data_IF_901142828898
#
_entry.id   IF_901142828898
#
_cell.length_a   1.000
_cell.length_b   1.000
_cell.length_c   1.000
_cell.angle_alpha   90.00
_cell.angle_beta   90.00
_cell.angle_gamma   90.00
#
_symmetry.space_group_name_H-M   'P 1'
#
loop_
_entity.id
_entity.type
_entity.pdbx_description
1 polymer ?
#
# COMPACT_ATOMS: atom_id res chain seq x y z
N UNK A 1 27.69 29.19 48.55
CA UNK A 1 28.21 30.76 48.54
C UNK A 1 27.20 31.19 47.47
N UNK A 2 26.36 31.62 47.34
CA UNK A 2 25.21 32.57 46.58
C UNK A 2 25.82 34.01 46.00
N UNK A 3 25.44 33.89 45.10
CA UNK A 3 25.80 35.54 44.41
C UNK A 3 24.59 36.04 43.77
N UNK A 4 24.07 36.88 44.26
CA UNK A 4 23.14 37.59 43.80
C UNK A 4 23.41 38.48 42.68
N UNK A 5 22.66 38.58 41.38
CA UNK A 5 22.71 38.91 40.40
C UNK A 5 21.61 40.06 40.01
N UNK A 6 22.11 41.59 40.62
CA UNK A 6 20.40 42.07 40.49
C UNK A 6 19.66 41.98 38.59
N UNK A 7 18.22 41.91 38.67
CA UNK A 7 17.35 41.52 37.74
C UNK A 7 17.36 43.33 37.17
N UNK A 8 17.65 43.32 36.04
CA UNK A 8 17.36 44.34 34.95
C UNK A 8 16.03 44.37 34.57
N UNK A 9 15.53 45.20 35.22
CA UNK A 9 14.45 45.79 35.31
C UNK A 9 14.00 46.43 33.40
N UNK A 10 13.47 45.97 32.98
CA UNK A 10 12.86 46.16 31.33
C UNK A 10 11.93 47.72 31.59
N UNK A 11 12.21 48.59 30.60
CA UNK A 11 11.69 49.83 30.98
C UNK A 11 9.97 49.34 30.67
N UNK A 12 9.07 50.29 32.01
CA UNK A 12 7.34 49.77 31.10
C UNK A 12 7.23 50.43 29.61
N UNK A 13 5.83 49.59 28.99
CA UNK A 13 5.73 49.62 27.94
C UNK A 13 4.79 51.17 27.54
N UNK A 14 5.45 52.14 28.29
CA UNK A 14 4.59 53.40 28.57
C UNK A 14 4.83 54.77 27.69
N UNK A 15 5.95 54.73 26.84
CA UNK A 15 7.02 55.55 26.55
C UNK A 15 6.77 56.37 24.67
N UNK A 16 5.34 55.03 24.29
CA UNK A 16 5.08 55.43 23.07
C UNK A 16 3.89 56.22 22.94
N UNK A 17 3.03 56.46 23.74
CA UNK A 17 1.76 56.93 23.49
C UNK A 17 2.04 58.41 23.40
N UNK A 18 2.77 58.94 24.11
CA UNK A 18 2.89 60.44 24.67
C UNK A 18 3.77 61.60 23.00
N UNK A 19 4.19 60.60 22.11
CA UNK A 19 4.69 61.45 21.04
C UNK A 19 3.58 61.32 19.62
N UNK A 20 2.61 60.75 20.41
CA UNK A 20 1.43 60.86 18.61
C UNK A 20 0.94 62.02 18.57
N UNK A 21 0.71 63.12 19.55
CA UNK A 21 0.20 64.39 19.06
C UNK A 21 1.09 65.25 18.63
N UNK A 22 2.66 65.10 18.35
CA UNK A 22 3.57 65.80 17.31
C UNK A 22 4.07 65.71 16.19
N UNK A 23 3.45 64.98 15.53
CA UNK A 23 3.59 63.94 14.32
C UNK A 23 2.87 64.74 13.15
N UNK A 24 3.62 65.13 12.14
CA UNK A 24 2.93 65.42 11.15
C UNK A 24 2.26 64.65 10.12
N UNK A 25 1.25 64.88 9.60
CA UNK A 25 0.28 64.36 8.72
C UNK A 25 0.72 63.27 7.88
N UNK A 26 1.80 63.93 7.40
CA UNK A 26 2.79 62.52 6.58
C UNK A 26 3.93 61.28 7.48
N UNK A 27 4.11 62.00 8.71
CA UNK A 27 4.80 60.88 9.66
C UNK A 27 4.07 59.92 10.45
N UNK A 28 2.44 60.34 10.33
CA UNK A 28 1.46 59.30 11.12
C UNK A 28 1.03 58.43 9.65
N UNK A 29 1.34 59.02 8.45
CA UNK A 29 0.84 57.61 7.95
C UNK A 29 1.99 56.68 7.27
N UNK A 30 3.69 57.29 7.30
CA UNK A 30 4.00 56.16 7.60
C UNK A 30 4.61 55.25 8.37
N UNK A 31 3.97 56.08 9.96
CA UNK A 31 3.80 54.60 11.27
C UNK A 31 3.06 53.58 10.96
N UNK A 32 1.41 54.22 10.48
CA UNK A 32 0.47 53.19 10.26
C UNK A 32 1.02 52.33 9.30
N UNK A 33 1.44 52.56 8.16
CA UNK A 33 1.89 51.99 7.02
C UNK A 33 3.16 50.54 7.79
N UNK A 34 3.69 51.32 8.58
CA UNK A 34 5.01 50.53 9.25
C UNK A 34 4.58 49.48 10.26
N UNK A 35 3.60 49.89 10.87
CA UNK A 35 2.61 49.18 11.95
C UNK A 35 1.71 47.85 11.16
N UNK A 36 1.20 48.61 9.91
CA UNK A 36 0.66 47.49 9.17
C UNK A 36 1.41 46.28 8.57
N UNK A 37 2.57 47.13 8.00
CA UNK A 37 3.30 45.77 7.68
C UNK A 37 3.91 45.07 8.46
N UNK A 38 4.58 45.16 9.70
CA UNK A 38 5.19 44.61 10.74
C UNK A 38 4.01 43.49 11.06
N UNK A 39 2.46 44.16 11.46
CA UNK A 39 1.59 43.13 11.92
C UNK A 39 0.81 42.20 10.44
N UNK A 40 1.21 42.53 9.12
CA UNK A 40 1.24 41.66 8.19
C UNK A 40 2.18 40.30 8.72
N UNK A 41 3.22 40.80 8.61
CA UNK A 41 4.90 40.07 8.30
C UNK A 41 4.57 39.30 9.76
N UNK A 42 4.24 39.40 10.95
CA UNK A 42 3.71 38.81 11.86
C UNK A 42 2.69 38.05 12.05
N UNK A 43 1.79 38.07 11.10
CA UNK A 43 0.80 37.30 10.82
C UNK A 43 0.72 36.84 10.10
N UNK A 44 1.37 36.62 8.80
CA UNK A 44 2.36 35.76 7.48
C UNK A 44 3.40 34.40 8.17
N UNK A 45 4.30 35.25 9.49
CA UNK A 45 5.06 34.02 9.96
C UNK A 45 4.36 33.30 11.14
N UNK A 46 3.31 33.87 11.78
CA UNK A 46 2.49 33.25 12.44
C UNK A 46 1.66 31.94 11.86
N UNK A 47 1.31 31.98 10.72
CA UNK A 47 0.55 31.10 9.77
C UNK A 47 1.51 30.22 8.96
N UNK A 48 2.54 30.79 8.90
CA UNK A 48 3.82 29.91 8.48
C UNK A 48 4.11 28.91 9.20
N UNK A 49 4.45 29.03 10.52
CA UNK A 49 4.95 28.35 12.06
C UNK A 49 3.34 27.43 12.23
N UNK A 50 2.12 27.64 11.61
CA UNK A 50 1.26 26.73 12.88
C UNK A 50 0.90 25.70 11.53
N UNK A 51 1.26 26.18 10.78
CA UNK A 51 1.05 24.87 9.37
C UNK A 51 2.14 23.51 9.37
N UNK A 52 3.13 24.20 10.02
CA UNK A 52 4.24 23.14 10.31
C UNK A 52 4.63 22.15 11.21
N UNK A 53 3.88 22.86 12.23
CA UNK A 53 3.69 22.51 13.95
C UNK A 53 2.63 21.76 13.98
N UNK A 54 1.34 21.81 13.52
CA UNK A 54 0.53 21.11 13.28
C UNK A 54 0.63 19.82 12.52
N UNK A 55 1.64 19.44 11.44
CA UNK A 55 1.76 18.45 10.53
C UNK A 55 2.64 17.27 11.28
N UNK A 56 3.35 18.12 12.50
CA UNK A 56 4.21 16.99 13.12
C UNK A 56 3.16 16.55 14.83
N UNK A 57 2.32 17.32 15.12
CA UNK A 57 1.43 16.85 15.86
C UNK A 57 0.34 15.60 15.89
N UNK A 58 0.10 15.67 14.47
CA UNK A 58 -0.81 14.14 14.36
C UNK A 58 -0.40 13.10 13.69
N UNK A 59 0.73 12.59 13.56
CA UNK A 59 2.04 11.92 12.87
C UNK A 59 1.87 10.90 14.20
N UNK A 60 1.29 9.45 13.85
CA UNK A 60 1.63 8.58 15.05
C UNK A 60 2.88 7.85 15.54
N UNK A 61 3.03 7.54 16.84
CA UNK A 61 4.14 7.58 17.41
C UNK A 61 5.21 6.79 16.59
N UNK A 62 4.76 5.01 15.93
CA UNK A 62 5.60 4.13 15.55
C UNK A 62 6.06 4.97 14.09
N UNK A 63 5.56 5.66 13.47
CA UNK A 63 5.84 5.68 12.13
C UNK A 63 7.37 6.62 11.92
N UNK A 64 8.05 5.62 11.10
CA UNK A 64 9.81 6.27 10.84
C UNK A 64 9.91 5.66 9.58
N UNK A 65 10.25 6.62 8.83
CA UNK A 65 11.05 6.66 7.36
C UNK A 65 9.68 6.11 6.76
N UNK A 66 8.80 6.35 6.75
CA UNK A 66 7.33 5.45 5.38
C UNK A 66 6.65 7.00 5.26
N UNK A 67 6.75 6.91 3.90
CA UNK A 67 6.37 7.87 3.49
C UNK A 67 4.69 7.77 2.85
N UNK A 68 4.20 8.44 2.73
CA UNK A 68 2.53 8.80 2.26
C UNK A 68 2.32 7.52 0.50
N UNK A 69 2.92 7.88 -0.23
CA UNK A 69 2.71 6.97 -1.52
C UNK A 69 3.18 5.83 -0.92
N UNK A 70 3.83 5.13 0.12
CA UNK A 70 4.16 4.00 0.18
C UNK A 70 3.35 3.45 0.93
N UNK A 71 2.51 4.16 1.57
CA UNK A 71 1.50 3.79 2.41
C UNK A 71 0.21 3.84 2.10
N UNK A 72 0.17 4.43 0.76
CA UNK A 72 -1.28 4.25 0.00
C UNK A 72 -0.98 3.47 -1.15
N UNK A 73 0.10 2.74 -1.54
CA UNK A 73 0.61 1.78 -2.33
C UNK A 73 0.09 -0.04 -1.79
N UNK A 74 0.79 0.27 -0.45
CA UNK A 74 0.08 -0.96 0.13
C UNK A 74 -0.82 -1.17 0.40
N UNK A 75 -1.80 -0.18 0.47
CA UNK A 75 -3.46 0.25 0.63
C UNK A 75 -3.89 -0.66 -0.99
N UNK A 76 -3.67 -0.06 -2.17
CA UNK A 76 -3.83 -0.55 -3.08
C UNK A 76 -2.94 -2.16 -3.34
N UNK A 77 -1.82 -2.57 -3.10
CA UNK A 77 -1.63 -4.14 -3.22
C UNK A 77 -2.63 -5.21 -2.41
N UNK A 78 -2.99 -4.76 -1.08
CA UNK A 78 -4.10 -5.09 -0.27
C UNK A 78 -4.96 -5.61 -0.87
N UNK A 79 -5.63 -4.07 -1.35
CA UNK A 79 -7.11 -4.44 -2.43
C UNK A 79 -6.78 -5.43 -3.83
N UNK A 80 -5.51 -6.10 -4.01
CA UNK A 80 -5.23 -6.81 -5.37
C UNK A 80 -4.79 -8.07 -4.83
N UNK A 81 -4.17 -8.47 -3.63
CA UNK A 81 -4.24 -9.71 -2.93
C UNK A 81 -5.51 -9.97 -2.85
N UNK A 82 -6.56 -9.03 -2.29
CA UNK A 82 -7.51 -9.66 -1.86
C UNK A 82 -8.64 -9.92 -3.11
N UNK A 83 -8.60 -9.37 -4.37
CA UNK A 83 -8.98 -9.20 -5.70
C UNK A 83 -8.40 -10.94 -6.19
N UNK A 84 -6.94 -11.02 -6.17
CA UNK A 84 -6.63 -12.72 -6.70
C UNK A 84 -7.32 -13.94 -5.53
N UNK A 85 -7.05 -13.49 -4.35
CA UNK A 85 -7.75 -14.39 -3.44
C UNK A 85 -9.44 -14.54 -3.91
N UNK A 86 -10.01 -13.62 -4.39
CA UNK A 86 -11.94 -13.99 -4.62
C UNK A 86 -11.18 -14.55 -5.86
N UNK A 87 -10.69 -14.30 -6.97
CA UNK A 87 -10.30 -14.96 -8.16
C UNK A 87 -10.41 -16.20 -8.31
N UNK A 88 -9.15 -16.64 -7.90
CA UNK A 88 -8.93 -18.06 -6.70
C UNK A 88 -10.32 -18.95 -6.29
N UNK A 89 -10.98 -18.16 -5.78
CA UNK A 89 -12.50 -18.88 -5.11
C UNK A 89 -13.11 -19.31 -6.39
N UNK A 90 -13.22 -18.25 -6.88
CA UNK A 90 -14.23 -18.23 -8.32
C UNK A 90 -13.74 -19.60 -8.89
N UNK A 91 -12.55 -19.72 -9.37
CA UNK A 91 -11.76 -20.67 -10.01
C UNK A 91 -12.29 -22.04 -9.35
N UNK A 92 -12.27 -22.15 -8.29
CA UNK A 92 -11.87 -23.07 -7.33
C UNK A 92 -13.45 -24.04 -7.27
N UNK A 93 -14.53 -23.16 -7.05
CA UNK A 93 -16.19 -23.31 -7.24
C UNK A 93 -16.35 -23.78 -8.76
N UNK A 94 -16.01 -23.11 -9.94
CA UNK A 94 -15.84 -23.28 -10.84
C UNK A 94 -15.28 -25.29 -11.45
N UNK A 95 -14.05 -25.80 -10.45
CA UNK A 95 -13.97 -27.21 -10.65
C UNK A 95 -14.71 -27.83 -9.78
N UNK A 96 -15.23 -27.26 -8.97
CA UNK A 96 -16.06 -28.29 -7.95
C UNK A 96 -17.42 -28.56 -8.26
N UNK A 97 -18.14 -27.74 -9.33
CA UNK A 97 -19.45 -28.11 -10.16
C UNK A 97 -19.39 -29.87 -10.80
N UNK A 98 -20.74 -30.27 -11.03
CA UNK A 98 -20.56 -31.04 -11.19
C UNK A 98 -20.49 -31.85 -12.57
N UNK A 99 -20.44 -30.32 -14.06
CA UNK A 99 -19.90 -30.54 -15.03
C UNK A 99 -18.69 -30.57 -15.55
N UNK A 100 -17.87 -30.08 -14.13
CA UNK A 100 -16.25 -30.14 -14.63
C UNK A 100 -15.60 -31.66 -13.95
N UNK A 101 -15.84 -31.40 -12.77
CA UNK A 101 -15.65 -32.53 -11.42
C UNK A 101 -14.05 -32.62 -11.16
N UNK A 102 -13.38 -32.10 -11.46
CA UNK A 102 -12.24 -32.01 -11.72
C UNK A 102 -12.15 -31.70 -9.69
N UNK A 103 -11.66 -32.57 -9.06
CA UNK A 103 -11.68 -31.88 -7.53
C UNK A 103 -9.83 -30.96 -6.72
N UNK A 104 -9.18 -31.89 -7.84
CA UNK A 104 -7.97 -31.29 -7.22
C UNK A 104 -7.53 -29.99 -8.03
N UNK A 105 -7.89 -29.86 -9.32
CA UNK A 105 -7.97 -28.46 -9.89
C UNK A 105 -8.73 -27.64 -8.86
N UNK A 106 -9.87 -27.90 -8.27
CA UNK A 106 -10.88 -27.32 -6.78
C UNK A 106 -9.70 -26.65 -5.93
N UNK A 107 -9.31 -28.16 -5.42
CA UNK A 107 -8.60 -27.98 -3.84
C UNK A 107 -7.53 -27.15 -4.26
N UNK A 108 -6.54 -26.85 -5.30
CA UNK A 108 -5.61 -26.28 -5.81
C UNK A 108 -5.88 -24.89 -5.76
N UNK A 109 -6.72 -24.45 -6.37
CA UNK A 109 -7.23 -22.92 -6.46
C UNK A 109 -7.69 -22.42 -5.07
N UNK A 110 -8.58 -23.47 -4.34
CA UNK A 110 -8.91 -22.76 -3.09
C UNK A 110 -7.69 -22.68 -2.09
N UNK A 111 -6.80 -23.42 -1.78
CA UNK A 111 -5.45 -23.18 -1.27
C UNK A 111 -4.87 -22.12 -1.31
N UNK A 112 -4.66 -21.64 -3.08
CA UNK A 112 -4.40 -20.51 -3.54
C UNK A 112 -4.94 -19.47 -3.21
N UNK A 113 -6.73 -19.21 -3.26
CA UNK A 113 -7.21 -18.37 -2.78
C UNK A 113 -7.14 -18.12 -1.26
N UNK A 114 -6.40 -19.13 -0.39
CA UNK A 114 -6.42 -18.95 1.18
C UNK A 114 -4.81 -18.07 1.39
N UNK A 115 -3.99 -18.82 0.33
CA UNK A 115 -2.68 -18.38 0.29
C UNK A 115 -2.26 -16.29 0.27
N UNK A 116 -3.03 -16.06 -0.85
CA UNK A 116 -3.55 -14.81 -1.27
C UNK A 116 -4.33 -13.80 0.15
N UNK A 117 -5.37 -14.38 0.32
CA UNK A 117 -5.67 -13.91 1.93
C UNK A 117 -4.65 -13.56 3.00
N UNK A 118 -3.98 -14.91 3.29
CA UNK A 118 -2.95 -14.82 3.98
C UNK A 118 -1.92 -13.45 3.86
N UNK A 119 -1.38 -13.29 2.12
CA UNK A 119 -0.63 -12.52 1.37
C UNK A 119 -1.22 -10.87 1.85
N UNK A 120 -2.78 -10.64 1.93
CA UNK A 120 -3.28 -9.40 2.22
C UNK A 120 -3.51 -9.41 3.43
N UNK A 121 -3.59 -9.98 4.30
CA UNK A 121 -3.47 -9.67 5.98
C UNK A 121 -1.68 -9.84 6.67
N UNK A 122 -1.15 -10.11 5.90
CA UNK A 122 0.45 -9.77 5.93
C UNK A 122 1.14 -8.47 5.75
N UNK A 123 0.59 -8.12 4.60
CA UNK A 123 0.59 -6.11 4.22
C UNK A 123 -0.38 -5.62 5.15
N UNK A 124 -1.56 -5.98 6.01
CA UNK A 124 -2.34 -4.98 6.53
C UNK A 124 -1.34 -5.29 7.69
N UNK A 125 -0.51 -5.76 8.45
CA UNK A 125 0.27 -6.16 9.64
C UNK A 125 1.14 -5.23 9.20
N UNK A 126 1.71 -5.28 7.89
CA UNK A 126 3.58 -4.23 7.82
C UNK A 126 2.71 -2.53 8.32
N UNK A 127 1.17 -2.35 7.39
CA UNK A 127 0.87 -1.36 7.26
C UNK A 127 0.43 -0.58 8.69
N UNK A 128 0.39 -1.40 9.33
CA UNK A 128 0.24 -1.33 10.72
C UNK A 128 1.35 -0.85 11.92
N UNK A 129 2.20 -1.61 11.59
CA UNK A 129 3.67 -1.79 11.90
C UNK A 129 4.46 -0.45 11.86
N UNK A 130 4.05 0.01 10.64
CA UNK A 130 4.65 0.70 10.05
C UNK A 130 4.33 2.10 10.34
N UNK A 131 3.04 2.26 11.17
CA UNK A 131 2.37 3.27 11.81
C UNK A 131 1.35 4.20 10.51
N UNK A 132 0.81 3.51 9.20
CA UNK A 132 0.24 3.38 8.60
C UNK A 132 -1.49 3.10 9.13
N UNK A 133 -2.07 3.43 7.99
CA UNK A 133 -3.41 3.15 7.99
C UNK A 133 -4.27 2.50 6.81
N UNK A 134 -5.04 1.56 7.43
CA UNK A 134 -5.66 0.78 6.04
C UNK A 134 -7.06 1.80 5.78
N UNK A 135 -7.18 1.77 4.36
CA UNK A 135 -8.07 1.85 4.10
C UNK A 135 -8.88 1.03 3.11
N UNK A 136 -9.46 0.17 2.81
CA UNK A 136 -10.16 -0.83 2.64
C UNK A 136 -11.35 -0.68 1.22
N UNK A 137 -11.34 -1.15 0.06
CA UNK A 137 -11.81 -1.09 -0.74
C UNK A 137 -12.77 -1.65 -1.36
N UNK A 138 -13.97 -2.10 -2.43
CA UNK A 138 -14.75 -3.12 -2.80
C UNK A 138 -13.70 -4.24 -3.74
N UNK A 139 -13.28 -5.12 -3.50
CA UNK A 139 -12.91 -6.33 -4.29
C UNK A 139 -14.31 -6.56 -5.18
N UNK A 140 -13.38 -6.06 -6.84
CA UNK A 140 -14.21 -6.56 -7.48
C UNK A 140 -14.48 -8.13 -7.47
N UNK A 141 -15.93 -8.11 -8.47
CA UNK A 141 -15.63 -9.37 -8.92
C UNK A 141 -15.04 -9.91 -9.83
N UNK A 142 -14.39 -11.12 -9.96
CA UNK A 142 -13.62 -11.37 -11.51
C UNK A 142 -14.21 -11.21 -12.35
N UNK A 143 -13.57 -11.30 -13.44
CA UNK A 143 -13.45 -10.64 -14.93
C UNK A 143 -15.33 -11.99 -15.44
N UNK A 144 -14.64 -12.95 -14.85
CA UNK A 144 -15.77 -13.92 -15.86
C UNK A 144 -15.99 -14.87 -14.51
N UNK A 145 -17.01 -15.66 -15.04
CA UNK A 145 -17.57 -16.78 -14.07
C UNK A 145 -17.96 -18.39 -14.52
N UNK A 146 -17.51 -18.30 -15.68
CA UNK A 146 -17.04 -19.51 -16.40
C UNK A 146 -15.22 -19.50 -16.92
N UNK A 147 -14.72 -20.44 -16.43
CA UNK A 147 -13.31 -20.51 -16.24
C UNK A 147 -12.51 -21.43 -17.90
N UNK A 148 -13.59 -22.27 -18.52
CA UNK A 148 -13.53 -22.86 -19.40
C UNK A 148 -12.62 -24.26 -19.04
N UNK A 149 -11.47 -24.40 -19.65
CA UNK A 149 -11.30 -25.79 -19.64
C UNK A 149 -9.83 -25.52 -18.31
N UNK A 150 -9.21 -26.47 -17.46
CA UNK A 150 -8.13 -26.58 -16.78
C UNK A 150 -7.01 -25.74 -17.39
N UNK A 151 -6.29 -25.74 -18.10
CA UNK A 151 -5.51 -25.34 -18.67
C UNK A 151 -5.72 -23.41 -19.25
N UNK A 152 -7.34 -23.33 -19.48
CA UNK A 152 -7.29 -21.77 -19.77
C UNK A 152 -7.25 -21.17 -18.44
N UNK A 153 -8.01 -22.13 -17.43
CA UNK A 153 -7.88 -21.38 -16.24
C UNK A 153 -6.48 -21.10 -15.58
N UNK A 154 -5.27 -22.11 -15.43
CA UNK A 154 -4.28 -22.04 -15.06
C UNK A 154 -3.22 -20.76 -16.05
N UNK A 155 -4.07 -20.77 -16.93
CA UNK A 155 -3.42 -19.39 -17.41
C UNK A 155 -4.14 -18.15 -17.45
N UNK A 156 -5.00 -18.51 -17.17
CA UNK A 156 -5.51 -16.85 -16.28
C UNK A 156 -4.86 -17.12 -15.37
N UNK A 157 -4.98 -17.93 -13.95
CA UNK A 157 -4.33 -17.40 -13.02
C UNK A 157 -2.38 -17.35 -13.45
N UNK A 158 -1.35 -17.49 -14.38
CA UNK A 158 -0.40 -17.02 -14.40
C UNK A 158 -0.48 -15.57 -14.60
N UNK A 159 -1.58 -15.57 -15.77
CA UNK A 159 -1.68 -13.83 -15.87
C UNK A 159 -1.76 -13.04 -14.84
N UNK A 160 -2.97 -13.38 -13.93
CA UNK A 160 -3.00 -12.60 -12.68
C UNK A 160 -1.49 -12.50 -11.79
N UNK A 161 -1.23 -13.79 -11.42
CA UNK A 161 0.58 -14.02 -10.75
C UNK A 161 1.57 -13.05 -11.46
N UNK A 162 1.30 -12.93 -12.83
CA UNK A 162 2.11 -11.88 -13.57
C UNK A 162 1.61 -10.49 -13.33
N UNK A 163 0.49 -10.46 -13.13
CA UNK A 163 -0.11 -8.60 -12.27
C UNK A 163 0.10 -8.38 -11.29
N UNK A 164 -0.29 -9.08 -10.56
CA UNK A 164 0.10 -9.24 -9.00
C UNK A 164 1.95 -8.70 -8.85
N UNK A 165 2.35 -9.54 -9.33
CA UNK A 165 4.50 -9.37 -9.85
C UNK A 165 4.67 -7.94 -9.97
N UNK A 166 3.98 -8.10 -10.73
CA UNK A 166 4.10 -6.47 -11.63
C UNK A 166 3.93 -5.36 -10.74
N UNK A 167 2.57 -5.07 -9.83
CA UNK A 167 2.20 -4.47 -8.57
C UNK A 167 3.32 -4.28 -7.58
N UNK A 168 4.00 -5.52 -7.00
CA UNK A 168 4.99 -5.53 -6.44
C UNK A 168 5.88 -5.37 -6.60
N UNK A 169 6.64 -5.07 -8.01
CA UNK A 169 7.85 -4.68 -8.46
C UNK A 169 7.33 -3.01 -8.38
N UNK A 170 6.60 -2.25 -8.84
CA UNK A 170 5.89 -1.00 -8.77
C UNK A 170 5.71 -0.34 -7.36
N UNK A 171 5.27 -1.40 -6.29
CA UNK A 171 5.53 -0.86 -5.41
C UNK A 171 6.63 -0.87 -4.66
N UNK A 172 7.36 -1.85 -4.72
CA UNK A 172 9.00 -1.86 -4.40
C UNK A 172 9.85 -0.46 -5.01
N UNK A 173 9.55 -0.26 -6.68
CA UNK A 173 9.80 1.18 -6.84
C UNK A 173 9.85 2.61 -5.85
N UNK A 174 8.64 2.49 -5.64
CA UNK A 174 8.06 3.57 -4.50
C UNK A 174 8.53 3.49 -3.25
N UNK A 175 8.35 2.66 -2.70
CA UNK A 175 9.54 2.33 -1.30
C UNK A 175 11.02 2.28 -1.56
N UNK A 176 11.41 2.03 -2.79
CA UNK A 176 12.87 2.61 -3.00
C UNK A 176 13.60 3.91 -3.47
N UNK A 177 12.47 4.70 -4.11
CA UNK A 177 12.35 6.18 -4.26
C UNK A 177 11.86 6.77 -2.89
N UNK A 178 11.85 6.37 -2.41
CA UNK A 178 11.53 7.15 -0.62
C UNK A 178 12.68 6.71 -0.08
N UNK A 179 12.99 5.70 0.03
CA UNK A 179 14.58 5.28 0.66
C UNK A 179 13.80 4.67 1.52
N UNK A 180 13.28 3.69 1.65
CA UNK A 180 12.60 2.64 2.49
C UNK A 180 13.04 1.41 2.43
N UNK A 181 14.43 0.94 3.10
CA UNK A 181 15.21 -0.18 2.85
C UNK A 181 14.36 -1.46 3.96
N UNK A 182 13.18 -0.76 4.96
CA UNK A 182 13.12 -2.25 5.24
C UNK A 182 11.81 -2.41 4.54
N UNK A 183 10.63 -1.63 3.78
CA UNK A 183 10.26 -1.82 3.18
C UNK A 183 10.16 -2.88 1.88
N UNK A 184 11.49 -2.37 1.24
CA UNK A 184 12.19 -3.06 -0.11
C UNK A 184 12.45 -4.59 0.50
N UNK A 185 13.22 -5.00 1.40
CA UNK A 185 13.70 -6.15 2.09
C UNK A 185 12.42 -6.81 2.46
N UNK A 186 11.59 -6.35 3.09
CA UNK A 186 9.71 -6.82 3.44
C UNK A 186 9.22 -7.41 2.01
N UNK A 187 8.99 -6.55 1.20
CA UNK A 187 8.45 -7.09 -0.13
C UNK A 187 9.58 -7.98 -0.83
N UNK A 188 10.78 -8.00 -1.11
CA UNK A 188 11.82 -8.79 -1.94
C UNK A 188 11.64 -10.53 -0.57
N UNK A 189 11.54 -10.59 0.56
CA UNK A 189 11.64 -11.39 1.50
C UNK A 189 10.50 -11.97 1.42
N UNK A 190 9.36 -11.43 1.25
CA UNK A 190 8.01 -12.00 1.81
C UNK A 190 6.78 -12.36 0.35
N UNK A 191 7.38 -11.93 -1.03
CA UNK A 191 6.47 -12.14 -2.21
C UNK A 191 7.25 -12.27 -3.06
N UNK A 192 8.55 -11.30 -3.33
CA UNK A 192 9.14 -11.96 -4.41
C UNK A 192 9.37 -12.68 -5.40
N UNK A 193 9.98 -13.46 -4.30
CA UNK A 193 10.42 -15.57 -4.13
C UNK A 193 9.37 -15.82 -4.51
N UNK A 194 8.14 -15.70 -3.53
CA UNK A 194 7.21 -15.94 -3.60
C UNK A 194 6.46 -16.41 -5.48
N UNK A 195 6.33 -15.05 -5.60
CA UNK A 195 5.91 -15.11 -7.24
C UNK A 195 6.72 -15.70 -8.24
N UNK A 196 7.85 -15.43 -7.88
CA UNK A 196 8.42 -16.48 -9.11
C UNK A 196 8.51 -17.44 -9.49
N UNK A 197 8.51 -18.56 -8.08
CA UNK A 197 8.43 -19.98 -8.12
C UNK A 197 6.46 -20.08 -8.62
N UNK A 198 5.77 -19.21 -8.37
CA UNK A 198 4.28 -19.46 -8.51
C UNK A 198 3.99 -19.24 -9.85
N UNK A 199 5.11 -18.29 -10.67
CA UNK A 199 4.57 -17.85 -12.30
C UNK A 199 5.38 -19.33 -12.40
N UNK A 200 7.02 -19.22 -12.24
CA UNK A 200 7.56 -20.75 -12.94
C UNK A 200 6.45 -21.91 -12.80
N UNK A 201 6.06 -22.33 -11.43
CA UNK A 201 5.05 -23.84 -11.29
C UNK A 201 3.97 -23.36 -12.29
N UNK A 202 2.99 -22.26 -12.55
CA UNK A 202 1.91 -22.37 -13.03
C UNK A 202 2.04 -22.66 -14.51
N UNK A 203 3.33 -21.74 -15.12
CA UNK A 203 4.56 -22.06 -16.45
C UNK A 203 4.34 -22.87 -17.16
N UNK A 204 5.12 -24.27 -16.06
CA UNK A 204 5.18 -25.47 -16.23
C UNK A 204 3.99 -26.51 -16.24
N UNK A 205 3.10 -26.26 -15.75
CA UNK A 205 1.66 -26.85 -15.67
C UNK A 205 0.97 -26.82 -17.34
N UNK A 206 0.72 -25.29 -17.34
CA UNK A 206 0.48 -25.03 -18.74
C UNK A 206 0.71 -25.50 -19.94
N UNK A 207 2.65 -25.64 -19.87
CA UNK A 207 3.37 -26.21 -20.62
C UNK A 207 3.31 -27.64 -21.00
N UNK A 208 2.58 -28.67 -19.52
CA UNK A 208 2.88 -29.79 -19.53
C UNK A 208 1.13 -30.56 -19.79
N UNK A 209 0.17 -29.27 -19.62
CA UNK A 209 -0.99 -29.70 -20.37
C UNK A 209 -1.34 -29.30 -21.90
N UNK A 210 -0.59 -28.69 -22.18
CA UNK A 210 -0.73 -27.84 -23.81
C UNK A 210 0.14 -29.31 -24.48
N UNK A 211 1.35 -29.95 -23.91
CA UNK A 211 1.91 -30.70 -24.38
C UNK A 211 1.12 -32.38 -24.59
N UNK A 212 0.19 -32.33 -23.25
CA UNK A 212 -0.60 -33.61 -23.26
C UNK A 212 -2.07 -33.40 -23.85
N UNK A 213 -2.12 -32.48 -25.13
CA UNK A 213 -3.31 -32.20 -25.94
C UNK A 213 -4.31 -31.50 -25.02
N UNK A 214 -4.34 -31.28 -23.72
CA UNK A 214 -5.95 -29.99 -23.35
C UNK A 214 -5.67 -28.57 -24.55
N UNK A 215 -7.03 -28.44 -24.50
CA UNK A 215 -8.35 -29.40 -23.65
C UNK A 215 -9.38 -30.29 -25.24
N UNK A 216 -8.19 -30.13 -26.40
CA UNK A 216 -8.79 -31.37 -27.24
C UNK A 216 -8.82 -32.50 -26.31
N UNK A 217 -7.71 -33.01 -25.81
CA UNK A 217 -7.76 -34.54 -25.16
C UNK A 217 -8.63 -34.29 -23.83
N UNK A 218 -9.60 -34.92 -23.56
CA UNK A 218 -10.23 -35.20 -22.67
C UNK A 218 -9.55 -35.44 -21.21
N UNK A 219 -8.87 -36.30 -21.63
CA UNK A 219 -7.95 -37.35 -20.52
C UNK A 219 -6.94 -36.87 -20.15
N UNK A 220 -6.37 -35.91 -21.10
CA UNK A 220 -4.86 -34.59 -20.70
C UNK A 220 -4.91 -34.40 -19.00
N UNK A 221 -6.30 -33.14 -18.85
CA UNK A 221 -6.64 -32.76 -17.38
C UNK A 221 -7.55 -33.77 -16.51
N UNK A 222 -7.80 -34.89 -17.30
CA UNK A 222 -7.91 -36.06 -15.66
C UNK A 222 -7.19 -36.57 -15.66
N UNK A 223 -6.11 -37.06 -15.94
CA UNK A 223 -4.54 -37.78 -15.83
C UNK A 223 -3.69 -36.33 -14.74
N UNK A 224 -3.90 -35.05 -15.40
CA UNK A 224 -2.69 -33.88 -14.82
C UNK A 224 -3.64 -33.62 -13.61
N UNK A 225 -4.74 -33.66 -13.12
CA UNK A 225 -5.77 -33.60 -11.87
C UNK A 225 -5.63 -34.70 -11.18
N UNK A 226 -4.84 -36.35 -11.61
CA UNK A 226 -4.90 -37.34 -10.69
C UNK A 226 -3.49 -37.05 -10.29
N UNK A 227 -2.41 -37.18 -11.19
CA UNK A 227 -0.93 -37.12 -11.14
C UNK A 227 -0.35 -35.95 -11.04
N UNK A 228 -0.32 -35.19 -11.23
CA UNK A 228 -0.03 -33.49 -10.64
C UNK A 228 -0.28 -32.93 -9.96
N UNK A 229 -1.48 -32.17 -9.76
CA UNK A 229 -2.39 -31.69 -8.97
C UNK A 229 -2.39 -32.82 -7.37
N UNK A 230 -2.84 -34.02 -7.67
CA UNK A 230 -2.93 -35.40 -6.88
C UNK A 230 -1.51 -35.11 -5.65
N UNK A 231 -0.78 -35.04 -6.46
CA UNK A 231 0.48 -35.54 -5.21
C UNK A 231 1.22 -34.43 -4.15
N UNK A 232 0.28 -33.22 -4.13
CA UNK A 232 -0.12 -32.84 -3.08
C UNK A 232 -0.01 -33.33 -2.17
N UNK A 233 -0.12 -34.13 -1.92
CA UNK A 233 -0.45 -35.47 -0.45
C UNK A 233 0.80 -36.07 -0.21
N UNK A 234 1.25 -35.32 1.08
CA UNK A 234 1.75 -35.81 1.95
C UNK A 234 2.13 -34.79 2.78
#
# INVERSE_FOLDING_TARGET
MCFDCPLRQSPPLTAFDDVIPYLTTAQRSRLSIKLSITSLIRTIRITHTTTSDQKTRNMPPVRQNFHQDCEAAINRQINLELYASYVYLSMAYYFDRDDQALHNFAKFFKNQSHEEREHAEKLMKVQNQRGGRIFLQDVKKPEKDEWGSGVEALESALQLEKSVNQSLLDLHKVCSEHNDPHMCDFIETHYLDEQVKSIKELGDWVTNLRRMGAPQNGMAEYLFDKHTLGKERE
#
